data_IF_418915555027
#
_entry.id   IF_418915555027
#
_cell.length_a   1.000
_cell.length_b   1.000
_cell.length_c   1.000
_cell.angle_alpha   90.00
_cell.angle_beta   90.00
_cell.angle_gamma   90.00
#
_symmetry.space_group_name_H-M   'P 1'
#
loop_
_entity.id
_entity.type
_entity.pdbx_description
1 polymer ?
#
# COMPACT_ATOMS: atom_id res chain seq x y z
N UNK A 1 -6.40 7.06 -33.85
CA UNK A 1 -5.56 7.67 -33.75
C UNK A 1 -5.46 8.85 -32.18
N UNK A 2 -6.15 10.07 -32.60
CA UNK A 2 -6.35 11.39 -32.00
C UNK A 2 -6.51 10.26 -29.93
N UNK A 3 -7.35 10.00 -29.41
CA UNK A 3 -7.53 9.22 -29.27
C UNK A 3 -6.46 7.93 -28.05
N UNK A 4 -6.61 7.78 -28.90
CA UNK A 4 -4.93 6.97 -28.31
C UNK A 4 -3.76 7.42 -28.23
N UNK A 5 -4.03 8.22 -28.42
CA UNK A 5 -2.47 9.46 -28.15
C UNK A 5 -2.99 10.61 -26.90
N UNK A 6 -4.20 10.51 -26.36
CA UNK A 6 -4.53 11.71 -25.33
C UNK A 6 -4.71 10.82 -24.49
N UNK A 7 -4.77 9.48 -24.78
CA UNK A 7 -4.98 8.49 -23.05
C UNK A 7 -3.27 7.74 -23.05
N UNK A 8 -2.67 7.81 -24.06
CA UNK A 8 -1.26 8.03 -23.67
C UNK A 8 -0.57 8.96 -22.53
N UNK A 9 -0.84 10.22 -23.94
CA UNK A 9 -0.80 11.39 -22.88
C UNK A 9 -0.84 11.09 -21.17
N UNK A 10 -2.39 10.99 -21.20
CA UNK A 10 -2.92 10.86 -19.94
C UNK A 10 -2.12 9.68 -18.66
N UNK A 11 -1.81 8.38 -19.10
CA UNK A 11 -1.62 7.71 -18.36
C UNK A 11 0.13 8.02 -18.22
N UNK A 12 0.87 8.85 -19.04
CA UNK A 12 2.18 9.31 -18.65
C UNK A 12 2.43 10.43 -17.79
N UNK A 13 0.94 11.13 -17.45
CA UNK A 13 1.04 12.72 -17.00
C UNK A 13 0.57 12.65 -15.82
N UNK A 14 -0.88 11.33 -15.29
CA UNK A 14 -1.58 11.05 -14.37
C UNK A 14 -0.26 11.48 -13.02
N UNK A 15 -0.66 11.92 -12.08
CA UNK A 15 -0.34 11.96 -10.87
C UNK A 15 -0.97 10.75 -10.19
N UNK A 16 0.34 9.92 -9.43
CA UNK A 16 -0.02 8.53 -9.21
C UNK A 16 -0.01 8.26 -7.61
N UNK A 17 0.68 9.84 -7.41
CA UNK A 17 0.39 9.97 -5.59
C UNK A 17 1.71 9.30 -5.18
N UNK A 18 2.46 8.89 -5.96
CA UNK A 18 3.75 8.30 -5.35
C UNK A 18 4.63 9.03 -5.98
N UNK A 19 6.42 9.10 -5.86
CA UNK A 19 7.49 9.07 -6.69
C UNK A 19 7.84 7.71 -7.34
N UNK A 20 7.97 8.04 -8.47
CA UNK A 20 8.10 6.62 -9.56
C UNK A 20 9.45 6.84 -10.74
N UNK A 21 9.81 8.30 -10.46
CA UNK A 21 10.74 8.44 -11.97
C UNK A 21 12.17 8.39 -11.12
N UNK A 22 12.99 7.53 -12.03
CA UNK A 22 14.04 7.44 -12.00
C UNK A 22 14.42 5.79 -11.14
N UNK A 23 13.34 4.90 -11.01
CA UNK A 23 12.99 3.94 -10.01
C UNK A 23 13.66 2.55 -10.86
N UNK A 24 14.28 1.83 -11.03
CA UNK A 24 14.71 0.47 -11.43
C UNK A 24 14.78 -0.64 -10.31
N UNK A 25 13.72 -1.65 -11.31
CA UNK A 25 13.38 -3.10 -10.08
C UNK A 25 14.54 -4.07 -11.31
N UNK A 26 15.63 -4.35 -9.85
CA UNK A 26 16.36 -5.59 -10.14
C UNK A 26 15.68 -6.73 -9.80
N UNK A 27 15.59 -7.67 -10.79
CA UNK A 27 15.11 -9.10 -10.47
C UNK A 27 16.60 -9.80 -10.32
N UNK A 28 16.82 -10.51 -9.44
CA UNK A 28 18.32 -10.83 -8.60
C UNK A 28 17.65 -13.04 -8.55
N UNK A 29 17.62 -13.53 -9.78
CA UNK A 29 16.95 -15.01 -9.70
C UNK A 29 18.15 -16.06 -8.60
N UNK A 30 18.91 -15.54 -8.54
CA UNK A 30 20.52 -16.27 -7.54
C UNK A 30 21.69 -15.53 -7.60
N UNK A 31 21.95 -15.84 -6.10
CA UNK A 31 22.71 -15.21 -5.41
C UNK A 31 22.39 -15.12 -4.03
N UNK A 32 23.38 -13.80 -3.01
CA UNK A 32 23.12 -13.14 -2.12
C UNK A 32 22.74 -11.75 -2.44
N UNK A 33 21.32 -11.54 -1.64
CA UNK A 33 20.43 -10.32 -2.19
C UNK A 33 21.60 -9.10 -1.23
N UNK A 34 21.63 -9.65 -0.28
CA UNK A 34 22.13 -8.61 0.39
C UNK A 34 23.70 -8.05 0.06
N UNK A 35 23.84 -9.52 -0.72
CA UNK A 35 25.68 -8.50 -1.24
C UNK A 35 25.64 -7.61 -2.37
N UNK A 36 24.53 -8.24 -3.55
CA UNK A 36 23.91 -7.67 -4.75
C UNK A 36 23.63 -6.34 -4.02
N UNK A 37 22.85 -5.99 -3.41
CA UNK A 37 21.99 -4.65 -2.68
C UNK A 37 23.39 -3.90 -1.93
N UNK A 38 24.52 -4.42 -1.60
CA UNK A 38 25.56 -3.02 -1.16
C UNK A 38 25.98 -3.05 -2.48
N UNK A 39 26.84 -3.61 -3.50
CA UNK A 39 27.20 -3.36 -4.93
C UNK A 39 26.22 -2.56 -5.61
N UNK A 40 25.21 -2.71 -5.85
CA UNK A 40 24.00 -1.55 -5.82
C UNK A 40 23.72 -0.32 -5.44
N UNK A 41 23.96 -0.19 -4.52
CA UNK A 41 23.86 0.97 -3.64
C UNK A 41 25.32 1.66 -3.81
N UNK A 42 26.58 0.87 -4.29
CA UNK A 42 27.82 1.75 -3.97
C UNK A 42 28.20 2.13 -5.83
N UNK A 43 26.81 1.95 -6.43
CA UNK A 43 26.88 2.72 -7.66
C UNK A 43 26.93 4.17 -7.78
N UNK A 44 27.94 5.16 -8.29
CA UNK A 44 27.84 6.62 -7.76
C UNK A 44 26.21 7.23 -8.21
N UNK A 45 25.72 6.66 -9.20
CA UNK A 45 23.98 7.05 -9.83
C UNK A 45 23.06 6.33 -8.73
N UNK A 46 23.13 5.66 -8.09
CA UNK A 46 21.91 5.10 -6.90
C UNK A 46 22.15 5.86 -5.92
N UNK A 47 20.88 6.67 -5.41
CA UNK A 47 20.62 7.53 -4.47
C UNK A 47 20.32 6.55 -3.23
N UNK A 48 19.47 5.60 -2.99
CA UNK A 48 18.75 4.60 -2.22
C UNK A 48 18.67 3.26 -2.86
N UNK A 49 18.44 2.04 -2.00
CA UNK A 49 17.82 0.82 -2.65
C UNK A 49 17.20 0.47 -1.14
N UNK A 50 15.79 0.52 -2.12
CA UNK A 50 14.82 -0.54 -1.20
C UNK A 50 15.29 -1.92 -1.04
N UNK A 51 15.04 -2.09 0.79
CA UNK A 51 15.23 -3.48 1.48
C UNK A 51 14.78 -4.45 0.75
N UNK A 52 15.02 -5.53 0.24
CA UNK A 52 14.61 -6.72 -0.64
C UNK A 52 13.06 -7.49 0.18
N UNK A 53 12.89 -7.07 1.08
CA UNK A 53 11.36 -7.53 1.78
C UNK A 53 10.54 -6.88 1.16
N UNK A 54 10.45 -5.96 0.70
CA UNK A 54 9.39 -4.89 -0.25
C UNK A 54 9.20 -6.08 -1.78
N UNK A 55 8.24 -6.29 -2.25
CA UNK A 55 7.53 -6.08 -3.38
C UNK A 55 7.75 -4.88 -4.41
N UNK A 56 8.02 -4.38 -5.53
CA UNK A 56 7.93 -3.34 -6.39
C UNK A 56 6.11 -3.09 -6.43
N UNK A 57 5.85 -1.98 -6.10
CA UNK A 57 3.86 -1.93 -6.15
C UNK A 57 3.56 -1.83 -7.68
N UNK A 58 4.67 -1.55 -8.72
CA UNK A 58 4.37 -1.78 -9.95
C UNK A 58 5.15 -2.69 -10.65
N UNK A 59 4.70 -3.90 -11.22
CA UNK A 59 3.25 -4.41 -11.56
C UNK A 59 2.82 -5.18 -10.43
N UNK A 60 3.08 -5.35 -9.09
CA UNK A 60 3.00 -6.61 -8.90
C UNK A 60 1.46 -6.05 -7.30
N UNK A 61 1.36 -5.21 -7.18
CA UNK A 61 0.35 -5.03 -6.31
C UNK A 61 0.51 -5.61 -5.69
N UNK A 62 -0.76 -5.77 -4.60
CA UNK A 62 -0.87 -6.27 -2.90
C UNK A 62 -0.19 -7.65 -3.13
N UNK A 63 0.40 -8.19 -1.99
CA UNK A 63 0.81 -9.86 -1.79
C UNK A 63 -0.09 -10.33 -1.10
N UNK A 64 -1.10 -10.30 -0.28
CA UNK A 64 -2.37 -10.95 -0.02
C UNK A 64 -3.38 -10.12 0.20
N UNK A 65 -4.13 -10.38 -0.03
CA UNK A 65 -5.55 -10.22 -0.02
C UNK A 65 -6.55 -10.66 1.50
N UNK A 66 -7.05 -10.00 2.40
CA UNK A 66 -7.83 -10.16 3.11
C UNK A 66 -9.17 -10.07 3.26
N UNK A 67 -10.20 -10.60 3.72
CA UNK A 67 -11.31 -9.83 4.04
C UNK A 67 -12.27 -9.46 5.01
N UNK A 68 -12.69 -8.52 5.14
CA UNK A 68 -13.32 -7.76 6.59
C UNK A 68 -14.63 -7.77 6.67
N UNK A 69 -15.26 -8.81 7.59
CA UNK A 69 -16.77 -8.02 7.53
C UNK A 69 -17.01 -7.82 9.10
N UNK A 70 -15.94 -6.73 9.05
CA UNK A 70 -16.52 -6.48 11.04
C UNK A 70 -15.44 -5.18 10.90
N UNK A 71 -16.24 -4.33 10.92
CA UNK A 71 -15.28 -2.90 11.35
C UNK A 71 -15.80 -1.72 12.22
N UNK A 72 -15.32 -0.84 12.74
CA UNK A 72 -15.74 0.37 13.89
C UNK A 72 -16.89 1.08 12.85
N UNK A 73 -18.00 1.31 13.65
CA UNK A 73 -18.82 2.37 12.60
C UNK A 73 -19.56 1.19 11.16
N UNK A 74 -19.65 -0.19 11.26
CA UNK A 74 -19.56 -0.93 10.31
C UNK A 74 -21.97 -0.36 9.94
N UNK A 75 -22.81 -0.17 8.95
CA UNK A 75 -23.77 -0.01 8.55
C UNK A 75 -24.35 -1.69 8.67
N UNK A 76 -25.56 -1.69 9.42
CA UNK A 76 -26.13 -3.04 9.94
C UNK A 76 -26.72 -3.41 8.62
N UNK A 77 -26.89 -2.92 7.18
CA UNK A 77 -26.93 -3.39 5.93
C UNK A 77 -26.01 -3.80 5.25
N UNK A 78 -24.70 -3.72 5.45
CA UNK A 78 -23.76 -4.77 4.56
C UNK A 78 -23.65 -5.73 4.78
N UNK A 79 -23.95 -6.64 3.98
CA UNK A 79 -23.83 -8.47 4.15
C UNK A 79 -22.97 -8.65 3.58
N UNK A 80 -21.91 -7.85 2.54
CA UNK A 80 -20.94 -8.97 1.88
C UNK A 80 -19.65 -8.13 2.27
N UNK A 81 -18.63 -9.22 2.89
CA UNK A 81 -16.77 -8.70 3.25
C UNK A 81 -16.49 -7.76 2.46
N UNK A 82 -15.75 -6.86 2.61
CA UNK A 82 -14.78 -5.83 2.00
C UNK A 82 -13.40 -6.68 1.55
N UNK A 83 -12.88 -6.79 0.20
CA UNK A 83 -11.63 -7.38 0.01
C UNK A 83 -10.37 -6.18 0.04
N UNK A 84 -9.60 -5.93 1.16
CA UNK A 84 -8.48 -5.40 1.07
C UNK A 84 -7.38 -6.34 0.73
N UNK A 85 -6.31 -5.53 -0.06
CA UNK A 85 -5.13 -5.71 -0.19
C UNK A 85 -3.86 -5.58 0.89
N UNK A 86 -3.20 -6.47 1.02
CA UNK A 86 -2.19 -6.35 2.25
C UNK A 86 -0.76 -5.96 1.70
N UNK A 87 0.03 -5.07 1.59
CA UNK A 87 1.50 -4.88 1.62
C UNK A 87 2.48 -4.69 2.61
N UNK A 88 3.42 -5.64 2.85
CA UNK A 88 4.43 -5.05 3.49
C UNK A 88 4.93 -3.56 3.57
N UNK A 89 5.27 -3.09 4.58
CA UNK A 89 5.65 -1.62 4.40
C UNK A 89 6.11 -1.36 5.63
N UNK A 90 7.34 -0.50 5.92
CA UNK A 90 7.74 0.32 6.94
C UNK A 90 8.33 2.06 6.36
N UNK A 91 8.51 2.45 7.39
CA UNK A 91 8.92 3.92 7.11
C UNK A 91 9.90 4.23 5.85
N UNK A 92 11.01 3.40 5.81
CA UNK A 92 12.12 3.57 4.10
C UNK A 92 10.81 3.10 3.19
N UNK A 93 9.96 2.41 3.31
CA UNK A 93 8.72 1.92 2.02
C UNK A 93 8.12 3.78 1.40
N UNK A 94 7.84 4.20 3.05
CA UNK A 94 7.00 5.33 2.54
C UNK A 94 7.76 6.78 1.85
N UNK A 95 8.77 6.20 2.48
CA UNK A 95 10.06 7.78 2.30
C UNK A 95 10.61 7.54 1.00
N UNK A 96 10.73 6.19 0.26
CA UNK A 96 11.58 5.70 -0.81
C UNK A 96 9.97 6.10 -1.91
N UNK A 97 9.02 5.70 -2.09
CA UNK A 97 7.95 6.05 -2.52
C UNK A 97 7.25 7.71 -2.36
N UNK A 98 7.88 8.41 -1.77
CA UNK A 98 7.01 9.76 -1.24
C UNK A 98 5.71 9.84 -0.81
N UNK A 99 5.40 8.59 -0.53
CA UNK A 99 3.75 8.50 0.33
C UNK A 99 3.26 9.51 0.94
N UNK A 100 2.62 10.17 0.85
CA UNK A 100 2.33 11.65 1.86
C UNK A 100 1.62 11.05 3.37
N UNK A 101 1.23 11.06 4.48
CA UNK A 101 0.72 10.85 5.28
C UNK A 101 -0.15 12.35 5.52
N UNK A 102 -1.26 12.00 6.10
CA UNK A 102 -2.74 12.80 5.71
C UNK A 102 -2.86 13.04 7.02
N UNK A 103 -2.98 11.71 8.09
CA UNK A 103 -3.56 11.45 9.04
C UNK A 103 -2.47 10.25 10.39
N UNK A 104 -2.59 10.56 11.59
CA UNK A 104 -1.52 9.84 12.36
C UNK A 104 -0.56 9.36 12.31
N UNK A 105 0.27 8.89 11.71
CA UNK A 105 1.23 8.45 11.65
C UNK A 105 2.05 7.22 11.02
N UNK A 106 3.58 7.19 10.36
CA UNK A 106 4.19 6.15 9.53
C UNK A 106 4.54 5.07 10.10
N UNK A 107 3.93 3.29 10.21
CA UNK A 107 5.00 2.16 10.42
C UNK A 107 6.54 2.09 10.72
N UNK A 108 6.18 1.67 11.69
CA UNK A 108 7.91 2.02 12.46
C UNK A 108 8.12 1.01 13.32
N UNK A 109 9.27 0.57 13.66
CA UNK A 109 9.60 -0.85 14.81
C UNK A 109 8.79 -0.69 16.08
N UNK A 110 8.20 0.03 16.02
CA UNK A 110 7.60 0.59 17.37
C UNK A 110 6.13 0.28 17.54
N UNK A 111 5.63 0.00 16.41
CA UNK A 111 3.89 -0.61 16.19
C UNK A 111 3.73 -2.36 16.39
N UNK A 112 2.64 -1.97 16.81
CA UNK A 112 2.29 -3.73 17.09
C UNK A 112 1.79 -4.17 15.79
N UNK A 113 2.35 -5.38 15.51
CA UNK A 113 1.83 -6.40 14.43
C UNK A 113 0.68 -6.23 13.81
N UNK A 114 -0.71 -5.49 14.34
CA UNK A 114 -1.90 -5.60 13.92
C UNK A 114 -2.15 -4.10 13.69
N UNK A 115 -0.92 -3.08 13.40
CA UNK A 115 -1.17 -1.55 12.90
C UNK A 115 -1.02 -1.81 11.66
N UNK A 116 -1.73 -0.91 11.09
CA UNK A 116 -2.06 -1.11 9.74
C UNK A 116 -1.76 0.44 9.37
N UNK A 117 -1.19 1.12 7.96
CA UNK A 117 -1.26 2.54 7.02
C UNK A 117 -2.52 2.22 6.31
N UNK A 118 -3.22 2.81 6.05
CA UNK A 118 -4.56 2.99 5.17
C UNK A 118 -4.18 4.13 4.20
N UNK A 119 -4.86 4.07 2.56
CA UNK A 119 -4.89 5.18 2.05
C UNK A 119 -6.56 5.70 2.17
N UNK A 120 -6.62 7.08 1.21
CA UNK A 120 -7.79 7.77 1.62
C UNK A 120 -8.93 6.93 1.06
N UNK A 121 -8.66 6.23 -0.31
CA UNK A 121 -9.98 5.27 -0.94
C UNK A 121 -10.47 3.97 0.31
N UNK A 122 -9.64 3.52 1.28
CA UNK A 122 -9.59 2.71 1.84
C UNK A 122 -10.32 3.15 2.83
N UNK A 123 -10.33 4.44 3.53
CA UNK A 123 -10.77 5.19 4.56
C UNK A 123 -12.34 5.36 3.98
N UNK A 124 -12.82 5.55 2.60
CA UNK A 124 -13.79 6.36 1.86
C UNK A 124 -14.98 4.73 1.73
N UNK A 125 -13.96 3.49 1.55
CA UNK A 125 -15.05 2.39 1.15
C UNK A 125 -15.76 2.41 2.57
N UNK A 126 -14.94 2.06 3.97
CA UNK A 126 -15.27 1.79 5.12
C UNK A 126 -16.27 3.23 5.72
N UNK A 127 -16.28 3.66 4.68
CA UNK A 127 -17.52 5.14 5.78
C UNK A 127 -17.05 5.67 6.55
N UNK A 128 -16.03 6.41 6.89
CA UNK A 128 -15.06 6.80 7.50
C UNK A 128 -14.61 8.16 7.15
N UNK A 129 -15.19 9.25 8.46
CA UNK A 129 -13.59 10.50 8.44
C UNK A 129 -12.76 10.70 8.41
N UNK A 130 -12.60 9.83 9.69
CA UNK A 130 -11.29 9.73 10.24
C UNK A 130 -10.91 8.45 10.36
N UNK A 131 -9.68 8.19 10.15
CA UNK A 131 -9.17 6.48 10.24
C UNK A 131 -8.87 6.24 11.78
N UNK A 132 -7.81 6.87 12.23
CA UNK A 132 -6.64 6.63 13.19
C UNK A 132 -7.46 6.19 14.16
N UNK A 133 -7.02 5.14 14.72
CA UNK A 133 -7.94 4.40 15.62
C UNK A 133 -8.80 3.32 15.69
N UNK A 134 -9.55 3.48 14.36
CA UNK A 134 -10.57 3.10 13.82
C UNK A 134 -9.55 1.36 13.76
N UNK A 135 -10.61 0.18 14.02
CA UNK A 135 -10.66 -1.35 13.61
C UNK A 135 -11.29 -2.06 12.93
N UNK A 136 -10.56 -2.32 11.74
CA UNK A 136 -11.65 -3.84 11.23
C UNK A 136 -10.39 -4.99 11.01
N UNK A 137 -11.39 -5.54 10.81
CA UNK A 137 -11.28 -7.42 10.91
C UNK A 137 -12.16 -8.17 10.42
N UNK A 138 -12.08 -9.67 10.34
CA UNK A 138 -13.15 -10.68 10.43
C UNK A 138 -13.01 -11.82 11.37
N UNK A 139 -14.04 -11.64 11.32
CA UNK A 139 -15.36 -12.38 12.43
C UNK A 139 -16.00 -13.63 11.65
N UNK A 140 -15.99 -14.63 12.32
CA UNK A 140 -16.55 -15.98 12.10
C UNK A 140 -17.17 -16.68 13.12
N UNK A 141 -18.40 -17.25 13.74
CA UNK A 141 -18.97 -17.96 14.22
C UNK A 141 -19.17 -17.26 15.82
N UNK A 142 -19.07 -15.73 15.74
CA UNK A 142 -18.92 -14.70 17.00
C UNK A 142 -17.42 -15.07 17.46
N UNK A 143 -16.26 -15.12 16.46
CA UNK A 143 -15.19 -15.30 17.37
C UNK A 143 -14.44 -14.32 16.04
N UNK A 144 -13.52 -13.37 16.47
CA UNK A 144 -12.60 -12.74 15.61
C UNK A 144 -11.28 -13.20 15.51
N UNK A 145 -11.11 -13.59 14.18
CA UNK A 145 -9.80 -14.76 14.12
C UNK A 145 -8.81 -13.38 13.43
N UNK A 146 -9.03 -12.08 12.75
CA UNK A 146 -8.13 -11.19 12.78
C UNK A 146 -8.80 -9.69 13.45
N UNK A 147 -7.85 -8.73 13.78
CA UNK A 147 -8.11 -7.47 13.81
C UNK A 147 -6.85 -7.03 13.48
N UNK A 148 -6.76 -5.49 12.57
CA UNK A 148 -6.19 -4.40 12.39
C UNK A 148 -6.48 -3.30 13.16
N UNK A 149 -5.52 -2.27 13.84
CA UNK A 149 -5.42 -1.23 14.02
C UNK A 149 -5.05 -0.19 12.90
N UNK A 150 -6.04 0.95 12.55
CA UNK A 150 -5.40 2.13 11.57
C UNK A 150 -4.73 3.12 12.76
N UNK A 151 -3.46 3.46 12.12
CA UNK A 151 -2.60 4.03 12.87
C UNK A 151 -2.23 5.64 12.14
N UNK A 152 -2.14 5.29 10.68
CA UNK A 152 -2.35 6.27 10.07
C UNK A 152 -2.94 6.20 8.55
N UNK A 153 -3.08 7.55 8.14
CA UNK A 153 -3.64 7.32 6.46
C UNK A 153 -2.99 8.49 5.29
N UNK A 154 -2.89 7.56 4.44
CA UNK A 154 -1.91 8.18 3.52
C UNK A 154 -2.43 8.83 1.96
N UNK A 155 -1.86 9.44 1.10
CA UNK A 155 -3.33 9.65 0.10
C UNK A 155 -3.24 8.69 -0.58
N UNK A 156 -4.11 8.69 -1.75
CA UNK A 156 -4.28 7.70 -2.77
C UNK A 156 -3.04 7.72 -3.50
N UNK A 157 -2.52 6.33 -3.72
CA UNK A 157 -1.14 6.33 -4.74
C UNK A 157 -2.25 4.72 -5.60
N UNK A 158 -1.29 4.97 -6.44
CA UNK A 158 -1.09 4.16 -7.60
C UNK A 158 -0.34 2.77 -7.38
N UNK A 159 -1.32 1.62 -6.65
CA UNK A 159 -0.61 0.68 -6.43
C UNK A 159 -0.59 -0.27 -7.63
N UNK A 160 -1.76 -0.20 -8.56
CA UNK A 160 -2.15 -0.96 -9.59
C UNK A 160 -2.25 0.07 -11.10
N UNK A 161 -2.08 -0.94 -12.27
CA UNK A 161 -1.83 -0.45 -13.22
C UNK A 161 -3.22 0.70 -13.59
N UNK A 162 -3.06 1.90 -13.32
CA UNK A 162 -4.11 3.13 -13.68
C UNK A 162 -5.58 3.00 -14.74
N UNK A 163 -5.14 1.79 -15.14
CA UNK A 163 -6.73 0.72 -15.73
C UNK A 163 -7.37 -0.13 -15.13
N UNK A 164 -6.84 -0.36 -13.95
CA UNK A 164 -7.55 -0.81 -12.53
C UNK A 164 -8.40 0.01 -12.08
N UNK A 165 -9.83 -0.39 -11.27
CA UNK A 165 -10.41 0.61 -10.91
C UNK A 165 -9.79 0.13 -8.68
N UNK A 166 -9.41 1.35 -8.40
CA UNK A 166 -8.85 1.30 -6.76
C UNK A 166 -9.83 0.58 -5.89
N UNK A 167 -9.04 -0.38 -5.64
CA UNK A 167 -9.24 -1.54 -4.54
C UNK A 167 -9.46 -0.63 -3.11
N UNK A 168 -9.49 -1.53 -1.91
CA UNK A 168 -8.91 -1.46 -0.55
C UNK A 168 -7.36 -1.52 -0.61
N UNK A 169 -6.85 -0.82 0.30
CA UNK A 169 -5.48 -1.34 0.48
C UNK A 169 -4.71 -0.86 2.27
N UNK A 170 -3.94 -2.10 2.77
CA UNK A 170 -3.84 -1.56 3.90
C UNK A 170 -2.05 -1.87 3.61
N UNK A 171 -1.23 -1.34 4.36
CA UNK A 171 0.23 -0.83 4.63
C UNK A 171 0.27 -1.59 6.05
N UNK A 172 1.12 -2.94 6.12
CA UNK A 172 1.47 -3.31 7.64
C UNK A 172 3.10 -3.92 7.64
#
# INVERSE_FOLDING_TARGET
TVVIMKQIYFLKHTDLGMERHNIANVALWRGDIKQWGGKIAALPMVTEVLPPRYFPIIPTGPMMYAEMNHWEDMPEAVEEPITIGIMPAMKDFFDFYDLKLIEGELLSEKNAPNDIVIDENTLRIFGWNQGVGKTLGYEKDGKILHSYRVVGVVRNFCYQPPTSIPGCIALQ
#
